data_IF_362206004909
#
_entry.id   IF_362206004909
#
_cell.length_a   1.000
_cell.length_b   1.000
_cell.length_c   1.000
_cell.angle_alpha   90.00
_cell.angle_beta   90.00
_cell.angle_gamma   90.00
#
_symmetry.space_group_name_H-M   'P 1'
#
loop_
_entity.id
_entity.type
_entity.pdbx_description
1 polymer ?
#
# COMPACT_ATOMS: atom_id res chain seq x y z
N UNK A 1 22.93 -12.26 -3.70
CA UNK A 1 21.37 -11.64 -4.08
C UNK A 1 20.76 -12.71 -5.20
N UNK A 2 19.73 -13.37 -5.03
CA UNK A 2 18.62 -13.87 -5.41
C UNK A 2 17.89 -13.30 -6.27
N UNK A 3 17.25 -13.78 -7.21
CA UNK A 3 16.36 -13.24 -8.22
C UNK A 3 15.28 -12.82 -7.75
N UNK A 4 14.30 -13.45 -6.91
CA UNK A 4 13.56 -12.99 -5.80
C UNK A 4 13.77 -11.65 -5.10
N UNK A 5 15.12 -11.70 -4.58
CA UNK A 5 15.78 -10.41 -3.92
C UNK A 5 15.43 -9.22 -4.87
N UNK A 6 15.82 -9.54 -6.10
CA UNK A 6 16.54 -8.26 -6.87
C UNK A 6 14.97 -7.90 -7.49
N UNK A 7 14.39 -9.01 -7.55
CA UNK A 7 12.79 -8.45 -8.09
C UNK A 7 12.17 -7.78 -7.38
N UNK A 8 12.24 -7.90 -6.00
CA UNK A 8 11.83 -6.95 -4.89
C UNK A 8 12.34 -5.69 -4.47
N UNK A 9 13.48 -5.67 -4.79
CA UNK A 9 14.28 -4.46 -4.80
C UNK A 9 13.58 -3.54 -5.70
N UNK A 10 13.22 -3.99 -7.11
CA UNK A 10 13.37 -2.98 -8.41
C UNK A 10 11.78 -2.79 -8.52
N UNK A 11 10.57 -3.69 -8.25
CA UNK A 11 9.55 -3.31 -7.97
C UNK A 11 9.47 -2.11 -6.67
N UNK A 12 9.95 -2.16 -5.62
CA UNK A 12 9.71 -1.47 -4.35
C UNK A 12 10.58 0.06 -4.99
N UNK A 13 11.68 0.11 -5.67
CA UNK A 13 11.90 1.13 -5.93
C UNK A 13 11.33 1.71 -7.69
N UNK A 14 10.48 1.00 -8.47
CA UNK A 14 9.58 1.11 -9.29
C UNK A 14 8.42 1.98 -8.84
N UNK A 15 8.12 1.47 -8.00
CA UNK A 15 6.73 1.80 -7.00
C UNK A 15 6.96 2.92 -6.64
N UNK A 16 7.86 3.49 -6.45
CA UNK A 16 8.59 5.16 -5.41
C UNK A 16 8.72 5.96 -6.52
N UNK A 17 9.61 5.73 -7.64
CA UNK A 17 10.34 6.30 -8.51
C UNK A 17 9.07 6.41 -9.91
N UNK A 18 8.30 6.16 -10.24
CA UNK A 18 7.68 5.78 -11.46
C UNK A 18 6.57 7.12 -11.46
N UNK A 19 5.59 6.81 -10.30
CA UNK A 19 4.28 8.20 -10.02
C UNK A 19 5.03 9.55 -9.90
N UNK A 20 6.58 9.49 -9.21
CA UNK A 20 7.58 10.52 -9.68
C UNK A 20 7.51 11.24 -11.12
N UNK A 21 7.83 10.06 -11.50
CA UNK A 21 8.62 10.53 -13.03
C UNK A 21 7.23 10.77 -13.90
N UNK A 22 6.26 10.20 -13.90
CA UNK A 22 4.65 10.64 -14.27
C UNK A 22 4.35 11.84 -14.08
N UNK A 23 4.48 12.46 -12.94
CA UNK A 23 3.91 13.58 -12.38
C UNK A 23 4.77 14.40 -12.94
N UNK A 24 6.48 14.62 -13.21
CA UNK A 24 6.88 16.16 -13.30
C UNK A 24 6.85 15.80 -15.05
N UNK A 25 6.51 14.69 -15.59
CA UNK A 25 6.51 15.07 -17.10
C UNK A 25 5.28 15.39 -17.79
N UNK A 26 3.83 14.87 -16.65
CA UNK A 26 2.76 15.24 -16.54
C UNK A 26 1.98 16.95 -16.21
N UNK A 27 3.11 17.37 -15.61
CA UNK A 27 2.55 18.15 -14.39
C UNK A 27 1.63 19.45 -14.50
N UNK A 28 1.76 19.58 -15.95
CA UNK A 28 0.77 21.31 -16.65
C UNK A 28 -0.60 20.66 -16.51
N UNK A 29 -0.36 19.58 -16.87
CA UNK A 29 -2.16 18.66 -16.96
C UNK A 29 -2.53 18.00 -16.07
N UNK A 30 -2.10 18.21 -14.96
CA UNK A 30 -2.27 17.60 -13.93
C UNK A 30 -2.90 18.49 -12.59
N UNK A 31 -4.22 17.77 -12.09
CA UNK A 31 -4.76 18.84 -10.87
C UNK A 31 -3.63 19.08 -9.77
N UNK A 32 -3.63 20.25 -9.50
CA UNK A 32 -2.81 21.20 -8.20
C UNK A 32 -3.21 20.31 -7.03
N UNK A 33 -4.46 19.29 -6.51
CA UNK A 33 -4.58 18.39 -5.29
C UNK A 33 -3.46 17.56 -5.29
N UNK A 34 -3.14 16.66 -6.37
CA UNK A 34 -2.34 15.53 -6.59
C UNK A 34 -1.33 16.07 -5.83
N UNK A 35 -0.01 16.65 -5.47
CA UNK A 35 1.02 16.48 -4.45
C UNK A 35 0.38 16.75 -3.05
N UNK A 36 -0.40 17.55 -2.57
CA UNK A 36 -0.79 17.01 -0.92
C UNK A 36 -2.18 15.99 -1.19
N UNK A 37 -2.58 15.71 -1.69
CA UNK A 37 -3.22 13.75 -1.70
C UNK A 37 -2.17 12.69 -1.62
N UNK A 38 -1.22 13.28 -2.26
CA UNK A 38 -0.05 12.29 -2.24
C UNK A 38 0.60 12.10 -0.91
N UNK A 39 0.60 13.43 -0.26
CA UNK A 39 1.75 13.51 0.72
C UNK A 39 0.89 13.17 1.69
N UNK A 40 -0.65 12.71 2.21
CA UNK A 40 -1.44 13.23 3.19
C UNK A 40 -1.60 11.00 2.94
N UNK A 41 -1.93 11.00 1.65
CA UNK A 41 -1.45 9.27 1.37
C UNK A 41 -0.45 8.63 2.31
N UNK A 42 1.04 9.54 1.81
CA UNK A 42 2.07 8.83 2.67
C UNK A 42 2.05 9.30 4.15
N UNK A 43 1.31 10.35 5.04
CA UNK A 43 1.22 10.42 6.24
C UNK A 43 0.61 8.99 6.83
N UNK A 44 -0.78 8.74 6.20
CA UNK A 44 -1.99 7.65 6.61
C UNK A 44 -1.39 6.44 6.44
N UNK A 45 0.02 6.22 5.33
CA UNK A 45 0.29 4.76 4.94
C UNK A 45 1.60 4.27 6.25
N UNK A 46 1.99 5.75 6.37
CA UNK A 46 3.33 5.33 7.24
C UNK A 46 2.65 5.29 8.88
N UNK A 47 1.46 6.13 9.45
CA UNK A 47 1.52 6.04 10.26
C UNK A 47 0.30 4.88 10.64
N UNK A 48 -0.73 4.68 9.76
CA UNK A 48 -1.27 3.30 9.50
C UNK A 48 -1.04 1.87 9.68
N UNK A 49 0.37 1.44 9.48
CA UNK A 49 0.49 0.39 9.31
C UNK A 49 2.31 0.56 9.02
N UNK A 50 2.69 1.13 8.06
CA UNK A 50 4.25 1.03 7.58
C UNK A 50 4.94 0.94 8.54
N UNK A 51 5.23 2.20 10.09
CA UNK A 51 5.65 2.29 10.90
C UNK A 51 5.83 0.24 12.08
N UNK A 52 4.94 0.43 11.84
CA UNK A 52 4.31 -0.46 12.99
C UNK A 52 4.95 -1.89 12.37
N UNK A 53 4.83 -2.05 10.95
CA UNK A 53 5.18 -3.20 10.85
C UNK A 53 6.50 -3.70 10.04
N UNK A 54 7.40 -1.99 9.98
CA UNK A 54 8.63 -1.78 9.72
C UNK A 54 9.77 -2.34 11.10
N UNK A 55 8.68 -0.96 12.15
CA UNK A 55 9.87 -1.39 13.73
C UNK A 55 9.40 -2.70 14.71
N UNK A 56 8.26 -3.35 14.13
CA UNK A 56 7.45 -4.44 15.14
C UNK A 56 7.37 -3.82 16.76
N UNK A 57 6.40 -2.40 16.70
CA UNK A 57 6.33 -1.60 17.77
C UNK A 57 5.58 -2.53 18.45
N UNK A 58 4.60 -3.55 18.25
CA UNK A 58 3.36 -3.96 19.69
C UNK A 58 3.27 -5.40 18.63
N UNK A 59 3.62 -6.15 19.98
CA UNK A 59 3.82 -7.39 19.30
C UNK A 59 3.82 -8.07 17.84
N UNK A 60 5.09 -7.71 16.82
CA UNK A 60 5.65 -8.18 16.26
C UNK A 60 6.76 -7.88 15.94
N UNK A 61 7.07 -8.77 14.71
CA UNK A 61 8.32 -9.13 14.43
C UNK A 61 9.29 -7.58 13.84
N UNK A 62 10.30 -6.83 13.64
CA UNK A 62 10.41 -5.61 12.89
C UNK A 62 11.07 -6.25 11.73
N UNK A 63 10.93 -5.66 10.45
CA UNK A 63 11.02 -6.15 8.94
C UNK A 63 12.27 -6.77 8.90
N UNK A 64 13.45 -6.32 9.61
CA UNK A 64 14.78 -6.71 9.50
C UNK A 64 15.67 -7.85 9.74
N UNK A 65 14.25 -8.72 10.79
CA UNK A 65 14.36 -9.84 11.21
C UNK A 65 13.69 -10.74 10.15
N UNK A 66 12.44 -10.55 9.42
CA UNK A 66 11.66 -11.17 8.89
C UNK A 66 12.06 -11.25 7.63
N UNK A 67 13.25 -10.98 6.94
CA UNK A 67 13.87 -11.11 5.56
C UNK A 67 15.16 -11.19 5.43
N UNK A 68 15.63 -11.58 4.24
CA UNK A 68 17.54 -11.79 4.28
C UNK A 68 18.16 -10.45 4.21
N UNK A 69 19.48 -11.10 4.33
CA UNK A 69 20.54 -10.20 5.11
C UNK A 69 20.38 -8.88 3.22
N UNK A 70 20.66 -9.43 2.32
CA UNK A 70 20.50 -8.30 1.33
C UNK A 70 19.25 -7.32 1.35
N UNK A 71 17.90 -8.14 1.45
CA UNK A 71 17.25 -6.93 1.49
C UNK A 71 17.20 -6.03 2.28
N UNK A 72 17.72 -6.26 3.76
CA UNK A 72 17.99 -5.23 4.89
C UNK A 72 19.57 -4.51 4.00
N UNK A 73 20.40 -5.05 3.27
CA UNK A 73 21.26 -4.08 2.93
C UNK A 73 20.86 -2.91 1.81
N UNK A 74 19.75 -3.27 0.63
CA UNK A 74 18.77 -2.49 -0.15
C UNK A 74 18.08 -1.45 0.02
N UNK A 75 17.16 -2.57 1.21
CA UNK A 75 16.38 -1.46 1.82
C UNK A 75 16.26 -1.15 3.49
N UNK A 76 16.77 -0.86 3.72
CA UNK A 76 17.45 -0.80 5.59
C UNK A 76 15.88 -0.54 5.91
N UNK A 77 15.68 -0.93 7.46
CA UNK A 77 14.78 -0.43 8.09
C UNK A 77 14.37 0.72 8.36
N UNK A 78 14.87 1.33 8.71
CA UNK A 78 15.18 3.20 8.87
C UNK A 78 14.81 3.62 7.62
N UNK A 79 15.04 3.20 6.30
CA UNK A 79 14.37 3.90 5.21
C UNK A 79 12.63 2.77 4.42
N UNK A 80 12.61 1.75 4.81
CA UNK A 80 11.68 0.99 4.55
C UNK A 80 10.33 1.39 4.69
N UNK A 81 10.20 2.17 5.67
CA UNK A 81 8.71 2.21 5.95
C UNK A 81 8.37 3.36 5.20
N UNK A 82 8.87 4.27 5.05
CA UNK A 82 9.10 5.31 3.99
C UNK A 82 8.96 5.29 2.44
N UNK A 83 9.68 4.13 1.75
CA UNK A 83 10.31 3.71 0.75
C UNK A 83 8.22 2.61 0.47
N UNK A 84 7.96 1.82 1.16
CA UNK A 84 6.53 1.18 1.07
C UNK A 84 5.61 2.11 1.17
N UNK A 85 5.91 3.20 2.22
CA UNK A 85 4.31 4.58 2.34
C UNK A 85 4.18 4.91 1.03
N UNK A 86 5.59 5.58 0.49
CA UNK A 86 5.49 5.79 -0.43
C UNK A 86 5.29 5.11 -2.03
N UNK A 87 5.72 3.83 -2.17
CA UNK A 87 4.89 2.60 -3.11
C UNK A 87 2.97 2.65 -3.07
N UNK A 88 2.96 2.72 -1.82
CA UNK A 88 1.13 2.49 -1.67
C UNK A 88 1.36 4.04 -1.79
N UNK A 89 1.32 4.71 -1.52
CA UNK A 89 0.30 6.00 -1.98
C UNK A 89 0.71 6.57 -3.13
N UNK A 90 1.52 6.14 -4.19
CA UNK A 90 1.60 6.22 -5.55
C UNK A 90 1.31 5.47 -6.23
N UNK A 91 1.75 4.35 -6.29
CA UNK A 91 1.28 2.63 -7.28
C UNK A 91 -0.01 2.39 -7.05
N UNK A 92 -0.04 2.28 -5.69
CA UNK A 92 -1.51 1.72 -5.02
C UNK A 92 -2.94 2.93 -4.94
N UNK A 93 -2.45 3.84 -4.22
CA UNK A 93 -3.50 4.73 -4.17
C UNK A 93 -3.56 5.68 -5.08
N UNK A 94 -2.70 6.67 -5.61
CA UNK A 94 -3.21 7.19 -6.79
C UNK A 94 -3.62 6.62 -8.59
N UNK A 95 -2.25 5.55 -8.37
CA UNK A 95 -3.44 4.44 -9.17
C UNK A 95 -4.87 4.12 -9.35
N UNK A 96 -5.52 3.75 -7.94
CA UNK A 96 -6.48 3.37 -7.44
C UNK A 96 -7.38 4.51 -8.12
N UNK A 97 -7.28 6.05 -7.63
CA UNK A 97 -7.58 7.33 -7.63
C UNK A 97 -7.61 7.48 -9.57
N UNK A 98 -6.70 7.14 -10.59
CA UNK A 98 -6.83 7.12 -11.43
C UNK A 98 -7.70 5.84 -12.17
N UNK A 99 -7.88 5.17 -11.56
CA UNK A 99 -8.58 3.61 -12.22
C UNK A 99 -10.21 3.94 -11.99
N UNK A 100 -10.25 4.42 -11.07
CA UNK A 100 -11.68 5.10 -10.76
C UNK A 100 -12.08 6.48 -11.55
N UNK A 101 -11.11 6.95 -12.30
CA UNK A 101 -11.34 8.60 -12.82
C UNK A 101 -11.70 7.50 -14.36
N UNK A 102 -10.82 6.80 -14.51
CA UNK A 102 -10.82 5.75 -16.02
C UNK A 102 -11.88 5.19 -16.37
N UNK A 103 -12.87 4.19 -15.17
CA UNK A 103 -13.42 3.44 -15.07
C UNK A 103 -14.56 4.06 -15.20
N UNK A 104 -15.24 5.35 -14.66
CA UNK A 104 -16.03 6.42 -14.91
C UNK A 104 -16.07 7.24 -16.10
N UNK A 105 -15.09 7.17 -17.00
CA UNK A 105 -14.87 7.95 -18.46
C UNK A 105 -14.92 9.29 -18.23
N UNK A 106 -13.53 9.40 -17.34
CA UNK A 106 -13.20 10.74 -17.10
C UNK A 106 -13.93 11.64 -16.14
N UNK A 107 -15.19 11.54 -15.61
CA UNK A 107 -16.39 11.86 -14.75
C UNK A 107 -14.97 12.32 -13.91
N UNK A 108 -15.57 13.72 -13.73
CA UNK A 108 -14.48 14.66 -12.62
C UNK A 108 -15.53 14.71 -11.87
N UNK A 109 -16.96 14.64 -11.18
CA UNK A 109 -17.48 14.51 -10.46
C UNK A 109 -17.53 13.41 -9.44
N UNK A 110 -16.75 12.40 -9.59
CA UNK A 110 -16.64 11.56 -8.32
C UNK A 110 -15.26 11.47 -7.53
N UNK A 111 -14.98 12.76 -7.68
CA UNK A 111 -13.73 13.69 -7.14
C UNK A 111 -14.24 14.55 -6.37
N UNK A 112 -15.64 14.91 -6.73
CA UNK A 112 -16.59 15.96 -5.45
C UNK A 112 -17.87 15.46 -4.90
N UNK A 113 -18.17 14.46 -4.87
CA UNK A 113 -19.40 13.30 -4.35
C UNK A 113 -19.12 12.30 -4.22
N UNK A 114 -19.60 11.77 -3.40
CA UNK A 114 -19.61 9.98 -2.92
C UNK A 114 -20.13 9.17 -4.14
N UNK A 115 -19.18 8.28 -4.90
CA UNK A 115 -20.11 7.54 -5.64
C UNK A 115 -19.79 6.34 -5.35
N UNK A 116 -20.90 5.71 -4.81
CA UNK A 116 -20.63 4.00 -4.62
C UNK A 116 -19.77 3.19 -5.95
N UNK A 117 -20.32 2.89 -7.23
CA UNK A 117 -19.24 2.65 -8.41
C UNK A 117 -18.01 3.23 -7.94
N UNK A 118 -17.70 4.15 -8.40
CA UNK A 118 -16.12 4.79 -7.99
C UNK A 118 -15.41 4.19 -6.54
N UNK A 119 -16.12 4.56 -5.75
CA UNK A 119 -15.90 3.55 -4.40
C UNK A 119 -15.76 2.00 -4.34
N UNK A 120 -16.44 1.72 -5.30
CA UNK A 120 -15.95 -0.15 -5.66
C UNK A 120 -15.30 -0.43 -6.31
N UNK A 121 -14.50 0.78 -7.17
CA UNK A 121 -13.61 0.18 -8.07
C UNK A 121 -12.02 0.28 -6.76
N UNK A 122 -12.39 1.50 -6.76
CA UNK A 122 -11.26 1.62 -5.31
C UNK A 122 -10.65 0.55 -4.31
N UNK A 123 -11.69 0.03 -3.65
CA UNK A 123 -11.74 -1.17 -2.95
C UNK A 123 -11.41 -2.14 -3.35
N UNK A 124 -11.68 -2.24 -4.60
CA UNK A 124 -11.46 -3.62 -5.64
C UNK A 124 -10.05 -3.55 -5.59
N UNK A 125 -9.46 -2.76 -6.33
CA UNK A 125 -8.18 -2.34 -6.45
C UNK A 125 -7.39 -2.07 -5.72
N UNK A 126 -7.70 -2.11 -4.68
CA UNK A 126 -6.72 -2.34 -3.30
C UNK A 126 -6.81 -3.50 -2.78
N UNK A 127 -7.74 -4.28 -2.68
CA UNK A 127 -7.23 -5.37 -2.18
C UNK A 127 -7.16 -6.49 -2.92
N UNK A 128 -6.92 -6.39 -4.57
CA UNK A 128 -6.32 -7.40 -5.04
C UNK A 128 -5.23 -6.72 -5.56
N UNK A 129 -4.66 -5.73 -5.66
CA UNK A 129 -3.47 -5.20 -5.68
C UNK A 129 -2.21 -5.47 -4.41
N UNK A 130 -2.99 -5.78 -2.93
CA UNK A 130 -2.46 -6.31 -2.13
C UNK A 130 -2.37 -8.08 -1.69
N UNK A 131 -2.94 -8.50 -2.35
CA UNK A 131 -3.28 -9.93 -2.66
C UNK A 131 -1.90 -10.16 -3.88
N UNK A 132 -2.12 -9.66 -4.63
CA UNK A 132 -0.74 -9.56 -5.48
C UNK A 132 0.70 -9.38 -4.45
N UNK A 133 0.64 -8.72 -3.97
CA UNK A 133 2.29 -8.31 -3.46
C UNK A 133 2.32 -9.50 -2.52
N UNK A 134 1.26 -9.52 -1.33
CA UNK A 134 1.60 -10.56 -0.97
C UNK A 134 1.94 -11.91 -1.46
N UNK A 135 1.12 -12.40 -2.06
CA UNK A 135 1.83 -13.95 -2.83
C UNK A 135 2.95 -13.00 -3.73
N UNK A 136 3.51 -12.28 -4.50
CA UNK A 136 4.31 -12.20 -5.15
C UNK A 136 5.34 -11.74 -5.13
N UNK A 137 4.98 -10.50 -4.65
CA UNK A 137 6.46 -9.58 -3.74
C UNK A 137 6.83 -9.90 -2.74
N UNK A 138 6.01 -10.43 -1.42
CA UNK A 138 6.36 -10.33 0.10
C UNK A 138 5.90 -11.57 0.37
N UNK A 139 5.33 -12.82 -0.32
CA UNK A 139 5.36 -13.55 0.35
C UNK A 139 6.39 -14.49 1.31
N UNK A 140 7.18 -14.09 1.25
CA UNK A 140 8.71 -14.47 2.31
C UNK A 140 8.86 -13.91 3.43
N UNK A 141 8.23 -12.42 3.43
CA UNK A 141 7.96 -11.57 4.08
C UNK A 141 6.70 -11.68 5.12
N UNK A 142 6.08 -12.41 4.58
CA UNK A 142 4.64 -12.29 5.49
C UNK A 142 4.09 -13.64 5.47
N UNK A 143 4.85 -14.69 5.47
CA UNK A 143 4.88 -15.78 5.83
C UNK A 143 4.28 -16.33 7.06
N UNK A 144 4.05 -17.28 6.93
CA UNK A 144 3.80 -18.05 8.48
C UNK A 144 5.02 -18.34 9.67
N UNK A 145 4.63 -18.19 10.69
CA UNK A 145 5.78 -17.63 11.50
C UNK A 145 6.34 -15.77 11.20
N UNK A 146 5.92 -15.32 10.46
CA UNK A 146 6.59 -13.81 10.56
C UNK A 146 5.61 -12.91 11.02
N UNK A 147 5.79 -12.54 12.30
CA UNK A 147 4.63 -11.90 13.22
C UNK A 147 4.64 -10.80 12.73
N UNK A 148 3.45 -9.80 11.87
CA UNK A 148 3.42 -8.56 11.97
C UNK A 148 3.04 -7.99 13.28
N UNK A 149 3.25 -6.26 13.34
CA UNK A 149 3.22 -6.01 14.21
C UNK A 149 1.49 -5.52 14.53
N UNK A 150 0.73 -5.48 15.63
CA UNK A 150 -0.12 -4.33 15.56
C UNK A 150 -0.19 -2.91 15.13
N UNK A 151 -1.41 -2.34 14.22
CA UNK A 151 -1.46 -1.21 13.48
C UNK A 151 -3.05 -0.85 13.63
N UNK A 152 -3.00 0.99 13.89
CA UNK A 152 -3.64 1.46 13.77
C UNK A 152 -4.86 0.98 12.43
N UNK A 153 -4.22 0.65 11.35
CA UNK A 153 -5.04 0.42 10.07
C UNK A 153 -5.45 -1.35 10.44
N UNK A 154 -4.74 -2.05 10.84
CA UNK A 154 -4.38 -3.19 11.08
C UNK A 154 -5.02 -3.67 12.71
N UNK A 155 -6.38 -2.98 12.81
CA UNK A 155 -6.59 -3.52 14.92
C UNK A 155 -6.65 -4.47 15.18
N UNK A 156 -6.76 -5.85 14.42
CA UNK A 156 -6.82 -7.04 14.71
C UNK A 156 -5.84 -7.23 15.18
N UNK A 157 -4.90 -7.30 14.92
CA UNK A 157 -3.10 -6.82 14.80
C UNK A 157 -2.84 -8.78 14.91
N UNK A 158 -1.82 -9.45 15.42
CA UNK A 158 -2.09 -10.78 15.46
C UNK A 158 -2.50 -11.39 16.41
N UNK A 159 -3.29 -10.60 16.92
CA UNK A 159 -4.11 -11.42 17.99
C UNK A 159 -5.25 -12.28 17.17
N UNK A 160 -5.92 -12.07 16.03
CA UNK A 160 -7.13 -12.48 15.55
C UNK A 160 -6.44 -11.86 13.85
N UNK A 161 -5.67 -13.08 13.31
CA UNK A 161 -5.05 -12.99 11.78
C UNK A 161 -5.22 -14.92 11.33
N UNK A 162 -6.54 -14.84 10.83
CA UNK A 162 -6.78 -16.34 10.38
C UNK A 162 -6.13 -16.06 8.63
N UNK A 163 -5.92 -17.32 8.63
CA UNK A 163 -5.66 -17.80 7.19
C UNK A 163 -6.76 -17.15 6.03
N UNK A 164 -6.80 -16.12 5.21
CA UNK A 164 -8.04 -16.23 4.22
C UNK A 164 -8.28 -17.02 3.10
N UNK A 165 -6.94 -17.50 2.29
CA UNK A 165 -6.51 -17.98 1.49
C UNK A 165 -4.97 -18.68 1.38
N UNK A 166 -5.06 -19.90 0.73
CA UNK A 166 -3.48 -20.57 0.85
C UNK A 166 -3.59 -21.22 -0.76
N UNK A 167 -2.36 -20.82 -1.34
CA UNK A 167 -2.01 -21.72 -2.92
C UNK A 167 -0.67 -21.76 -2.77
N UNK A 168 -0.08 -22.91 -3.13
CA UNK A 168 1.45 -23.00 -3.53
C UNK A 168 1.70 -22.50 -2.53
N UNK A 169 2.02 -23.05 -1.03
CA UNK A 169 2.55 -22.88 0.19
C UNK A 169 2.48 -21.52 1.09
N UNK A 170 2.24 -20.67 -0.24
CA UNK A 170 1.27 -19.15 0.00
C UNK A 170 0.39 -18.76 0.81
N UNK A 171 0.66 -18.02 1.69
CA UNK A 171 -0.86 -17.61 2.44
C UNK A 171 -1.04 -16.55 2.26
N UNK A 172 -2.20 -15.91 2.05
CA UNK A 172 -3.02 -14.45 2.57
C UNK A 172 -3.81 -14.27 3.93
N UNK A 173 -3.38 -13.49 4.71
CA UNK A 173 -3.93 -13.60 5.93
C UNK A 173 -4.68 -12.09 6.69
N UNK A 174 -5.61 -12.07 7.25
CA UNK A 174 -6.37 -10.72 7.46
C UNK A 174 -5.64 -9.59 7.95
N UNK A 175 -4.80 -10.31 8.70
CA UNK A 175 -4.10 -8.60 9.13
C UNK A 175 -3.60 -8.09 8.21
N UNK A 176 -2.82 -8.39 6.99
CA UNK A 176 -1.96 -7.82 5.94
C UNK A 176 -3.31 -7.10 4.61
N UNK A 177 -4.18 -7.55 4.82
CA UNK A 177 -5.24 -7.20 4.15
C UNK A 177 -6.38 -6.49 4.89
N UNK A 178 -6.14 -6.29 6.05
CA UNK A 178 -7.12 -5.14 7.23
C UNK A 178 -6.88 -3.69 6.51
N UNK A 179 -5.64 -3.05 6.51
CA UNK A 179 -5.48 -1.37 5.71
C UNK A 179 -6.12 -1.45 4.58
N UNK A 180 -6.36 -2.16 3.68
CA UNK A 180 -6.80 -2.40 2.72
C UNK A 180 -8.30 -2.15 2.56
N UNK A 181 -8.55 -3.23 3.35
CA UNK A 181 -9.66 -3.10 3.44
C UNK A 181 -10.88 -2.09 4.44
N UNK A 182 -9.86 -1.41 5.02
CA UNK A 182 -10.35 0.16 5.97
C UNK A 182 -10.02 1.11 5.05
N UNK A 183 -8.72 1.60 4.82
CA UNK A 183 -8.36 2.93 4.28
C UNK A 183 -9.01 3.28 3.00
N UNK A 184 -9.90 2.11 1.94
CA UNK A 184 -10.20 3.35 0.72
C UNK A 184 -11.48 4.21 1.06
N UNK A 185 -12.51 3.99 2.38
CA UNK A 185 -13.32 4.56 3.33
C UNK A 185 -12.66 5.99 3.37
N UNK A 186 -12.11 5.95 3.93
CA UNK A 186 -11.48 7.34 4.43
C UNK A 186 -10.68 7.90 3.39
N UNK A 187 -9.37 7.39 2.39
CA UNK A 187 -9.30 8.00 1.36
C UNK A 187 -9.84 8.50 0.36
N UNK A 188 -11.30 7.77 -0.08
CA UNK A 188 -12.11 8.61 -0.92
C UNK A 188 -13.00 9.78 -0.66
N UNK A 189 -13.22 9.51 1.21
CA UNK A 189 -13.98 10.90 1.22
C UNK A 189 -12.80 12.32 1.64
N UNK A 190 -11.47 11.83 2.08
CA UNK A 190 -10.31 12.85 2.10
C UNK A 190 -10.28 13.43 0.44
N UNK A 191 -10.20 12.73 -0.46
CA UNK A 191 -10.24 13.29 -2.13
C UNK A 191 -11.05 13.82 -2.17
N UNK A 192 -12.59 13.91 -1.90
CA UNK A 192 -13.22 14.34 -2.14
C UNK A 192 -13.81 15.84 -1.70
N UNK A 193 -13.17 15.53 -0.10
CA UNK A 193 -13.09 17.32 0.64
C UNK A 193 -11.85 18.25 0.49
N UNK A 194 -11.06 17.76 -0.63
CA UNK A 194 -9.50 18.49 -1.40
C UNK A 194 -10.38 18.66 -2.28
N UNK A 195 -11.16 18.46 -3.09
CA UNK A 195 -11.90 19.11 -4.30
C UNK A 195 -13.32 20.00 -3.89
N UNK A 196 -13.81 19.96 -2.82
CA UNK A 196 -14.98 20.88 -2.55
C UNK A 196 -14.13 22.66 -2.63
#
# INVERSE_FOLDING_TARGET
>A
MSFEEARVITIVYLAVFLPFLIYFKNKSNLPKWIPTFYLIAIVICSLGWELWFTFGWLDGDPVDIRRSENLNMWLPKNINWLMNSMGDAGAVLLGGVWLMWISHRKDKSIFKKWKWSAFAVLLLWCICQNILVEMFLYHDQLAEGKVLSWAPLSPLGPYINPILFEFNERTIMLQSQMPWLLLPWFFYRTLINLNK
#
